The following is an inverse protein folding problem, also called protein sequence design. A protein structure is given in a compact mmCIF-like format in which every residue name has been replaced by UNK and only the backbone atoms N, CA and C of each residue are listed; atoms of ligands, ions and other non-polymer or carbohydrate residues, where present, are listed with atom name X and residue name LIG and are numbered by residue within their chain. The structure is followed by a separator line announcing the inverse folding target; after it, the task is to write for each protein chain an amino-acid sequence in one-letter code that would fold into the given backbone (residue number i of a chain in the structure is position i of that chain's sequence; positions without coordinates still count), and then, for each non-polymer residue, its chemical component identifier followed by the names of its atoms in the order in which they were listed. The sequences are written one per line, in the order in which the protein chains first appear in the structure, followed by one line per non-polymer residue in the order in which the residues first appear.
data_IF_739496193726
#
_entry.id   IF_739496193726
#
_cell.length_a   1.000
_cell.length_b   1.000
_cell.length_c   1.000
_cell.angle_alpha   90.00
_cell.angle_beta   90.00
_cell.angle_gamma   90.00
#
_symmetry.space_group_name_H-M   'P 1'
#
loop_
_entity.id
_entity.type
_entity.pdbx_description
1 polymer ?
#
# COMPACT_ATOMS: atom_id res chain seq x y z
N UNK A 1 19.64 -2.64 11.08
CA UNK A 1 19.77 -4.18 11.73
C UNK A 1 20.40 -4.14 13.21
N UNK A 2 20.49 -5.32 13.93
CA UNK A 2 21.17 -4.91 14.79
C UNK A 2 22.84 -5.56 15.00
N UNK A 3 23.37 -4.91 16.10
CA UNK A 3 24.84 -4.88 15.84
C UNK A 3 25.33 -6.28 16.10
N UNK A 4 24.91 -6.97 16.56
CA UNK A 4 25.33 -8.89 16.71
C UNK A 4 24.89 -9.32 15.21
N UNK A 5 24.22 -8.75 14.33
CA UNK A 5 24.11 -9.23 12.81
C UNK A 5 25.35 -8.71 12.08
N UNK A 6 25.35 -7.78 12.39
CA UNK A 6 26.71 -6.95 11.75
C UNK A 6 28.18 -7.93 11.84
N UNK A 7 27.91 -8.07 13.39
CA UNK A 7 29.59 -8.37 14.41
C UNK A 7 30.01 -10.27 13.78
N UNK A 8 28.69 -11.00 13.46
CA UNK A 8 29.00 -11.83 13.44
C UNK A 8 29.44 -12.79 11.85
N UNK A 9 29.52 -11.67 10.79
CA UNK A 9 29.43 -12.55 9.48
C UNK A 9 28.56 -13.45 9.14
N UNK A 10 29.24 -14.29 7.98
CA UNK A 10 28.37 -15.25 7.01
C UNK A 10 28.79 -16.32 7.92
N UNK A 11 28.44 -16.93 9.45
CA UNK A 11 28.83 -17.86 10.38
C UNK A 11 28.10 -18.53 10.33
N UNK A 12 27.58 -19.94 10.23
CA UNK A 12 26.73 -21.01 10.41
C UNK A 12 25.51 -20.92 11.08
N UNK A 13 25.77 -20.45 12.06
CA UNK A 13 24.89 -20.29 13.68
C UNK A 13 23.81 -19.29 13.46
N UNK A 14 22.76 -19.22 13.05
CA UNK A 14 22.07 -18.02 12.67
C UNK A 14 21.18 -17.88 13.95
N UNK A 15 22.01 -16.53 14.20
CA UNK A 15 21.46 -16.01 15.71
C UNK A 15 20.07 -14.33 15.20
N UNK A 16 19.45 -15.50 13.98
CA UNK A 16 18.17 -14.25 13.76
C UNK A 16 17.14 -14.78 14.50
N UNK A 17 16.94 -13.96 15.98
CA UNK A 17 15.75 -14.22 16.97
C UNK A 17 15.22 -13.16 17.23
N UNK A 18 13.77 -13.16 17.87
CA UNK A 18 12.78 -11.82 17.70
C UNK A 18 13.65 -11.23 18.62
N UNK A 19 14.64 -11.56 19.33
CA UNK A 19 15.50 -10.07 19.80
C UNK A 19 16.28 -8.98 19.17
N UNK A 20 16.32 -9.68 17.69
CA UNK A 20 16.79 -8.70 16.68
C UNK A 20 15.92 -7.65 16.29
N UNK A 21 14.75 -8.15 16.19
CA UNK A 21 13.77 -7.49 15.87
C UNK A 21 13.23 -6.62 16.69
N UNK A 22 13.34 -6.77 18.22
CA UNK A 22 13.18 -5.76 19.40
C UNK A 22 14.22 -4.73 19.57
N UNK A 23 15.34 -4.95 18.99
CA UNK A 23 16.57 -3.93 18.51
C UNK A 23 15.78 -2.44 17.52
N UNK A 24 15.14 -3.56 16.27
CA UNK A 24 14.74 -2.55 15.11
C UNK A 24 13.83 -2.01 15.47
N UNK A 25 12.84 -2.05 16.36
CA UNK A 25 11.84 -1.23 17.14
C UNK A 25 12.35 0.05 18.08
N UNK A 26 13.16 -0.48 18.46
CA UNK A 26 13.73 0.54 19.76
C UNK A 26 14.40 1.78 18.77
N UNK A 27 14.78 1.21 17.61
CA UNK A 27 15.52 2.30 16.13
C UNK A 27 14.00 2.87 15.52
N UNK A 28 13.14 2.72 15.35
CA UNK A 28 11.86 3.12 15.01
C UNK A 28 11.47 4.09 16.00
N UNK A 29 11.23 3.56 17.08
CA UNK A 29 10.77 4.18 18.30
C UNK A 29 11.31 5.73 18.81
N UNK A 30 12.78 5.46 18.62
CA UNK A 30 13.80 6.54 18.46
C UNK A 30 13.57 7.66 17.05
N UNK A 31 13.54 7.17 16.09
CA UNK A 31 13.09 8.21 14.51
C UNK A 31 12.01 8.80 14.98
N UNK A 32 10.48 7.73 15.74
CA UNK A 32 9.24 8.66 15.45
C UNK A 32 9.72 9.54 16.67
N UNK A 33 10.44 9.25 18.09
CA UNK A 33 10.73 10.01 19.11
C UNK A 33 11.32 11.51 18.75
N UNK A 34 12.05 11.62 18.09
CA UNK A 34 12.86 12.37 17.59
C UNK A 34 12.15 13.17 16.25
N UNK A 35 11.27 12.76 15.95
CA UNK A 35 10.49 13.12 14.56
C UNK A 35 11.83 13.04 12.92
N UNK A 36 12.20 12.58 13.19
CA UNK A 36 13.28 12.17 12.27
C UNK A 36 13.95 11.42 11.77
N UNK A 37 14.08 10.73 10.19
CA UNK A 37 14.51 10.01 9.73
C UNK A 37 16.33 9.55 10.12
N UNK A 38 16.94 8.95 10.77
CA UNK A 38 18.16 8.80 11.38
C UNK A 38 18.64 8.33 10.17
N UNK A 39 19.74 8.52 9.84
CA UNK A 39 20.71 8.46 8.84
C UNK A 39 20.88 8.41 7.24
N UNK A 40 19.62 9.39 7.41
CA UNK A 40 18.72 9.70 5.83
C UNK A 40 20.22 9.38 4.30
N UNK A 41 21.26 10.10 4.70
CA UNK A 41 22.26 10.19 3.31
C UNK A 41 23.13 9.66 3.66
N UNK A 42 23.45 8.37 4.95
CA UNK A 42 24.58 7.47 4.97
C UNK A 42 24.51 6.45 3.88
N UNK A 43 25.52 5.92 3.41
CA UNK A 43 25.84 4.49 2.71
C UNK A 43 25.71 3.36 3.44
N UNK A 44 25.57 2.51 3.08
CA UNK A 44 25.39 0.90 3.79
C UNK A 44 26.61 1.19 4.70
N UNK A 45 27.90 1.42 4.14
CA UNK A 45 28.86 1.11 4.72
C UNK A 45 28.87 2.35 6.04
N UNK A 46 28.58 2.81 6.02
CA UNK A 46 28.62 4.33 6.83
C UNK A 46 27.42 4.20 7.74
N UNK A 47 26.23 3.80 7.63
CA UNK A 47 25.12 3.14 8.53
C UNK A 47 25.90 1.82 9.37
N UNK A 48 26.98 1.06 8.81
CA UNK A 48 27.13 -0.17 9.30
C UNK A 48 28.87 0.45 10.51
N UNK A 49 29.36 1.14 10.12
CA UNK A 49 30.18 2.32 10.67
C UNK A 49 29.51 2.96 12.12
N UNK A 50 28.87 3.31 11.82
CA UNK A 50 27.58 4.48 12.64
C UNK A 50 27.31 2.96 13.74
N UNK A 51 26.48 2.07 13.77
CA UNK A 51 26.09 0.90 14.58
C UNK A 51 27.11 0.32 15.49
N UNK A 52 28.26 0.27 14.60
CA UNK A 52 29.34 -0.04 15.24
C UNK A 52 30.50 0.67 16.29
N UNK A 53 29.89 1.82 15.67
CA UNK A 53 30.70 2.84 16.95
C UNK A 53 29.28 3.00 18.43
N UNK A 54 28.12 2.85 18.30
CA UNK A 54 27.36 2.58 19.35
C UNK A 54 27.74 1.38 19.92
N UNK A 55 28.67 -0.06 19.45
CA UNK A 55 28.88 -0.28 20.68
C UNK A 55 30.29 -0.05 21.16
N UNK A 56 30.74 0.72 20.92
CA UNK A 56 31.46 1.13 21.61
C UNK A 56 31.56 2.23 22.64
N UNK A 57 30.38 2.47 23.21
CA UNK A 57 30.17 3.50 23.78
C UNK A 57 29.39 3.24 25.25
N UNK A 58 28.75 4.31 26.12
CA UNK A 58 28.01 3.55 27.09
C UNK A 58 26.80 3.01 26.76
N UNK A 59 26.63 1.81 27.42
CA UNK A 59 25.57 0.73 26.83
C UNK A 59 23.69 1.39 27.27
N UNK A 60 24.02 2.33 28.14
CA UNK A 60 22.63 2.19 28.85
C UNK A 60 22.38 3.22 28.51
N UNK A 61 22.59 4.13 27.71
CA UNK A 61 21.94 5.59 27.11
C UNK A 61 22.03 6.21 25.79
N UNK A 62 22.07 4.61 24.85
CA UNK A 62 21.97 4.72 23.30
C UNK A 62 21.18 5.75 22.66
N UNK A 63 20.29 6.12 23.12
CA UNK A 63 18.98 7.20 22.84
C UNK A 63 19.85 8.38 23.05
N UNK A 64 20.28 8.86 24.22
CA UNK A 64 20.71 9.82 24.19
C UNK A 64 21.90 10.65 23.46
N UNK A 65 22.66 9.72 23.17
CA UNK A 65 23.18 9.74 22.53
C UNK A 65 23.47 9.64 20.53
N UNK A 66 22.28 9.18 20.76
CA UNK A 66 21.96 9.43 19.21
C UNK A 66 20.95 10.46 19.17
N UNK A 67 20.29 10.75 20.27
CA UNK A 67 20.08 12.66 19.97
C UNK A 67 21.20 13.95 19.97
N UNK A 68 22.16 13.38 20.71
CA UNK A 68 23.12 14.14 20.41
C UNK A 68 23.71 14.40 18.87
N UNK A 69 24.14 13.17 18.49
CA UNK A 69 24.71 13.20 17.06
C UNK A 69 23.66 13.80 16.00
N UNK A 70 22.54 13.85 16.70
CA UNK A 70 21.41 14.22 15.76
C UNK A 70 20.97 15.83 16.01
N UNK A 71 21.57 16.53 16.57
CA UNK A 71 21.88 17.97 17.51
C UNK A 71 20.07 18.09 17.96
N UNK A 72 19.57 16.79 18.65
CA UNK A 72 18.09 16.96 18.68
C UNK A 72 17.91 16.67 20.47
N UNK A 73 18.73 17.36 21.29
CA UNK A 73 19.08 17.10 22.61
C UNK A 73 18.04 17.31 23.55
N UNK A 74 17.17 18.96 22.93
CA UNK A 74 16.32 19.52 23.85
C UNK A 74 15.12 18.77 23.62
N UNK A 75 14.71 18.19 22.53
CA UNK A 75 13.42 17.36 22.34
C UNK A 75 13.44 16.36 22.89
N UNK A 76 14.78 15.56 23.14
CA UNK A 76 15.06 14.23 23.89
C UNK A 76 14.88 14.95 25.45
N UNK A 77 15.31 16.28 26.14
CA UNK A 77 15.01 15.98 27.19
C UNK A 77 13.60 16.45 27.89
N UNK A 78 12.79 16.67 26.58
CA UNK A 78 10.86 16.71 26.11
C UNK A 78 10.43 15.28 26.46
N UNK A 79 10.80 14.12 26.60
CA UNK A 79 10.23 12.85 26.14
C UNK A 79 10.09 12.52 27.45
N UNK A 80 8.84 11.27 27.54
CA UNK A 80 8.74 10.79 28.37
C UNK A 80 9.43 9.95 29.17
N UNK A 81 9.62 9.69 30.78
CA UNK A 81 10.86 8.96 30.81
C UNK A 81 10.80 7.58 30.76
N UNK A 82 9.27 6.66 30.80
CA UNK A 82 8.95 5.52 30.68
C UNK A 82 9.49 5.45 29.15
N UNK A 83 9.50 6.71 27.81
CA UNK A 83 9.24 6.18 26.40
C UNK A 83 11.15 6.15 26.81
N UNK A 84 11.69 6.71 27.62
CA UNK A 84 12.81 6.65 26.75
C UNK A 84 13.50 5.13 27.79
N UNK A 85 12.82 4.80 29.04
CA UNK A 85 13.53 3.45 29.49
C UNK A 85 12.95 2.42 28.78
N UNK A 86 12.05 2.94 28.02
CA UNK A 86 11.33 1.47 26.86
C UNK A 86 12.57 1.63 26.08
N UNK A 87 12.74 2.45 25.40
CA UNK A 87 14.01 2.74 24.08
C UNK A 87 15.00 1.57 24.65
N UNK A 88 15.54 2.15 25.81
CA UNK A 88 17.17 2.29 26.36
C UNK A 88 16.89 0.39 26.21
N UNK A 89 15.46 0.31 27.08
CA UNK A 89 15.58 -1.38 26.95
C UNK A 89 15.93 -1.98 25.45
N UNK A 90 15.23 -1.35 24.70
CA UNK A 90 15.03 -2.24 23.13
C UNK A 90 16.41 -2.41 22.96
N UNK A 91 17.30 -1.00 23.00
CA UNK A 91 18.55 -0.69 22.53
C UNK A 91 20.16 -1.32 23.05
N UNK A 92 19.80 -2.17 23.48
CA UNK A 92 20.86 -2.95 24.69
C UNK A 92 21.62 -3.65 23.25
N UNK A 93 22.72 -3.27 23.52
CA UNK A 93 23.75 -4.22 22.49
C UNK A 93 24.19 -5.54 22.81
N UNK A 94 23.98 -5.67 24.32
CA UNK A 94 23.79 -7.68 24.75
C UNK A 94 22.52 -8.48 24.73
N UNK A 95 22.97 -9.58 24.10
CA UNK A 95 21.52 -9.88 23.29
C UNK A 95 20.81 -11.01 24.96
N UNK A 96 21.72 -11.07 26.21
CA UNK A 96 21.44 -11.54 26.93
C UNK A 96 20.31 -10.53 27.96
N UNK A 97 21.05 -9.47 27.71
CA UNK A 97 20.39 -8.30 28.75
C UNK A 97 19.31 -7.81 27.79
N UNK A 98 19.18 -8.00 26.60
CA UNK A 98 18.06 -7.31 25.81
C UNK A 98 16.83 -8.06 26.40
N UNK A 99 15.71 -7.43 27.04
CA UNK A 99 14.53 -8.31 26.97
C UNK A 99 13.41 -9.02 25.74
N UNK A 100 13.04 -10.19 26.40
CA UNK A 100 12.17 -10.72 25.09
C UNK A 100 10.77 -9.93 24.99
N UNK A 101 10.36 -9.80 23.21
CA UNK A 101 9.45 -9.13 23.04
C UNK A 101 7.91 -8.94 24.34
N UNK A 102 8.37 -10.30 24.48
CA UNK A 102 6.44 -10.65 26.13
C UNK A 102 6.91 -10.07 27.05
N UNK A 103 8.04 -9.86 27.63
CA UNK A 103 8.84 -9.08 28.64
C UNK A 103 8.23 -7.37 28.88
N UNK A 104 8.40 -7.34 27.14
CA UNK A 104 8.04 -5.60 26.86
C UNK A 104 7.21 -5.44 27.05
N UNK A 105 5.76 -5.98 26.10
CA UNK A 105 4.76 -5.87 25.90
C UNK A 105 4.08 -5.50 27.51
N UNK A 106 4.59 -5.73 28.75
CA UNK A 106 4.02 -5.72 30.43
C UNK A 106 4.69 -4.19 30.33
N UNK A 107 5.60 -3.55 29.96
CA UNK A 107 6.62 -2.22 30.51
C UNK A 107 5.36 -1.16 30.51
N UNK A 108 5.58 0.03 31.47
CA UNK A 108 4.97 0.77 31.85
C UNK A 108 4.43 1.71 30.67
N UNK A 109 5.27 2.05 29.60
CA UNK A 109 4.72 2.60 28.77
C UNK A 109 4.23 2.26 27.90
N UNK A 110 3.23 0.33 27.70
CA UNK A 110 2.21 0.67 27.42
C UNK A 110 1.25 0.30 27.65
N UNK A 111 0.95 0.48 29.16
CA UNK A 111 0.33 -0.11 29.61
C UNK A 111 -0.95 1.18 30.13
N UNK A 112 -0.74 2.19 29.36
CA UNK A 112 -1.81 3.19 29.63
C UNK A 112 -2.71 3.35 28.15
N UNK A 113 -1.94 2.32 27.05
CA UNK A 113 -2.92 2.06 25.57
C UNK A 113 -4.39 1.43 26.00
N UNK A 114 -4.85 1.92 26.07
CA UNK A 114 -6.53 1.65 26.21
C UNK A 114 -6.70 1.44 24.49
N UNK A 115 -7.58 0.49 24.22
CA UNK A 115 -6.95 -0.21 22.50
C UNK A 115 -8.56 0.63 22.28
N UNK A 116 -9.27 0.76 22.78
CA UNK A 116 -10.63 1.78 22.64
C UNK A 116 -10.48 3.36 22.03
N UNK A 117 -9.29 4.10 22.21
CA UNK A 117 -9.08 5.27 21.70
C UNK A 117 -7.94 5.40 20.59
N UNK A 118 -8.47 5.79 19.28
CA UNK A 118 -7.54 6.17 18.77
C UNK A 118 -7.47 7.74 18.26
N UNK A 119 -6.80 8.62 19.16
CA UNK A 119 -6.96 9.73 18.86
C UNK A 119 -5.79 10.33 18.16
N UNK A 120 -5.63 9.51 16.92
CA UNK A 120 -4.18 10.13 16.24
C UNK A 120 -5.06 11.16 15.38
N UNK A 121 -5.42 12.42 15.74
CA UNK A 121 -5.30 13.26 14.59
C UNK A 121 -4.25 13.60 13.86
N UNK A 122 -4.40 13.06 12.63
CA UNK A 122 -2.91 13.25 11.41
C UNK A 122 -2.96 14.68 11.10
N UNK A 123 -1.79 14.75 11.52
CA UNK A 123 -1.34 16.46 11.62
C UNK A 123 -1.58 16.90 10.11
N UNK A 124 -1.67 16.47 8.90
CA UNK A 124 -1.93 16.75 7.61
C UNK A 124 -3.09 16.05 6.87
N UNK A 125 -4.18 15.63 7.99
CA UNK A 125 -5.34 15.30 7.86
C UNK A 125 -5.67 13.79 6.50
N UNK A 126 -6.69 13.18 6.56
CA UNK A 126 -6.84 11.85 5.63
C UNK A 126 -6.52 11.73 4.45
N UNK A 127 -5.99 12.45 3.39
CA UNK A 127 -5.20 13.02 1.87
C UNK A 127 -4.03 11.81 2.50
N UNK A 128 -3.23 12.02 3.41
CA UNK A 128 -1.77 11.18 3.74
C UNK A 128 -2.35 9.99 3.40
N UNK A 129 -3.25 9.08 4.28
CA UNK A 129 -3.59 7.70 3.85
C UNK A 129 -3.89 7.38 3.15
N UNK A 130 -5.06 8.13 2.14
CA UNK A 130 -5.09 7.92 0.47
C UNK A 130 -3.72 7.56 -0.36
N UNK A 131 -2.33 8.61 0.25
CA UNK A 131 -1.42 8.74 -0.75
C UNK A 131 -0.44 7.20 -0.55
N UNK A 132 -0.82 6.52 0.71
CA UNK A 132 -0.24 5.34 1.01
C UNK A 132 -0.77 4.04 0.19
N UNK A 133 -1.73 4.74 -0.84
CA UNK A 133 -2.91 3.28 -1.38
C UNK A 133 -1.69 3.34 -2.50
N UNK A 134 -2.00 2.25 -3.47
CA UNK A 134 -1.67 2.48 -5.18
C UNK A 134 -2.52 2.90 -5.94
N UNK A 135 -2.12 3.72 -7.02
CA UNK A 135 -2.88 4.67 -7.54
C UNK A 135 -3.81 4.10 -8.54
N UNK A 136 -3.83 2.95 -8.90
CA UNK A 136 -5.09 1.92 -9.73
C UNK A 136 -5.75 1.71 -8.67
N UNK A 137 -5.72 1.11 -7.77
CA UNK A 137 -6.87 0.93 -6.62
C UNK A 137 -7.72 2.24 -6.36
N UNK A 138 -6.73 3.70 -5.52
CA UNK A 138 -7.62 4.97 -5.92
C UNK A 138 -8.71 5.63 -6.79
N UNK A 139 -7.68 5.17 -8.12
CA UNK A 139 -8.59 5.49 -9.26
C UNK A 139 -9.81 4.47 -9.08
N UNK A 140 -9.63 3.50 -9.29
CA UNK A 140 -10.95 2.30 -9.05
C UNK A 140 -12.32 3.07 -7.95
N UNK A 141 -11.78 2.88 -7.05
CA UNK A 141 -12.53 3.89 -6.02
C UNK A 141 -13.09 5.25 -6.20
N UNK A 142 -12.59 5.94 -6.74
CA UNK A 142 -12.86 7.10 -6.94
C UNK A 142 -13.85 7.01 -8.79
N UNK A 143 -13.60 6.23 -9.21
CA UNK A 143 -14.88 5.59 -10.38
C UNK A 143 -16.14 5.48 -9.25
N UNK A 144 -15.71 4.75 -8.70
CA UNK A 144 -16.78 3.90 -7.18
C UNK A 144 -17.70 5.76 -6.80
N UNK A 145 -16.72 6.60 -6.24
CA UNK A 145 -17.25 7.81 -5.86
C UNK A 145 -17.87 8.32 -7.06
N UNK A 146 -18.31 8.17 -8.21
CA UNK A 146 -18.66 8.68 -9.34
C UNK A 146 -17.97 9.65 -9.79
N UNK A 147 -16.67 9.64 -9.85
CA UNK A 147 -15.65 10.05 -11.04
C UNK A 147 -15.68 9.84 -11.91
N UNK A 148 -15.96 10.34 -13.30
CA UNK A 148 -15.43 9.94 -14.72
C UNK A 148 -14.65 10.43 -15.29
N UNK A 149 -13.67 9.88 -15.91
CA UNK A 149 -12.42 10.83 -16.66
C UNK A 149 -12.81 11.31 -18.05
N UNK A 150 -14.04 10.98 -18.40
CA UNK A 150 -14.34 11.24 -19.93
C UNK A 150 -15.30 12.56 -19.54
N UNK A 151 -16.04 12.67 -18.34
CA UNK A 151 -16.81 13.92 -17.82
C UNK A 151 -15.88 14.97 -17.78
N UNK A 152 -14.40 14.85 -16.61
CA UNK A 152 -13.98 15.83 -16.61
C UNK A 152 -12.62 16.02 -17.61
N UNK A 153 -12.30 15.28 -18.43
CA UNK A 153 -11.60 15.57 -19.87
C UNK A 153 -12.65 16.79 -20.92
N UNK A 154 -13.98 16.05 -20.81
CA UNK A 154 -15.31 17.07 -21.42
C UNK A 154 -15.00 18.38 -21.20
N UNK A 155 -14.52 18.71 -19.34
CA UNK A 155 -14.92 19.81 -18.88
C UNK A 155 -13.44 20.83 -19.04
N UNK A 156 -12.35 20.09 -19.71
CA UNK A 156 -11.46 20.56 -19.66
C UNK A 156 -10.66 21.00 -21.62
N UNK A 157 -11.85 20.44 -22.24
CA UNK A 157 -12.23 20.38 -24.02
C UNK A 157 -11.29 19.78 -24.37
N UNK A 158 -11.29 18.06 -24.08
CA UNK A 158 -9.90 17.50 -24.30
C UNK A 158 -10.78 16.37 -25.06
N UNK A 159 -12.02 16.20 -25.28
CA UNK A 159 -13.05 15.59 -25.97
C UNK A 159 -12.71 15.26 -27.57
N UNK A 160 -11.49 14.25 -27.84
CA UNK A 160 -11.16 13.54 -29.08
C UNK A 160 -11.56 13.02 -29.77
N UNK A 161 -12.73 13.17 -30.55
CA UNK A 161 -14.24 11.83 -31.37
C UNK A 161 -13.38 11.51 -32.48
N UNK A 162 -12.34 12.08 -33.13
CA UNK A 162 -12.06 11.93 -34.33
C UNK A 162 -10.44 10.83 -33.93
N UNK A 163 -10.17 9.96 -34.41
CA UNK A 163 -9.14 9.19 -34.36
C UNK A 163 -7.70 9.96 -34.97
N UNK A 164 -6.90 10.08 -34.30
CA UNK A 164 -5.23 10.68 -34.94
C UNK A 164 -5.00 10.58 -36.21
N UNK A 165 -5.11 9.05 -36.31
CA UNK A 165 -4.59 8.68 -37.96
C UNK A 165 -5.23 9.01 -38.96
N UNK A 166 -6.58 9.62 -39.20
CA UNK A 166 -7.77 10.15 -39.87
C UNK A 166 -6.58 11.53 -40.52
N UNK A 167 -5.38 12.01 -39.77
CA UNK A 167 -4.55 13.49 -40.19
C UNK A 167 -3.49 13.32 -40.51
N UNK A 168 -3.49 11.59 -41.13
CA UNK A 168 -1.86 11.60 -41.63
C UNK A 168 -2.16 11.58 -43.08
N UNK A 169 -3.09 11.07 -44.12
CA UNK A 169 -2.66 11.24 -45.34
C UNK A 169 -3.81 12.55 -46.05
N UNK A 170 -3.41 13.20 -46.83
CA UNK A 170 -3.95 14.06 -47.62
C UNK A 170 -3.58 13.49 -49.39
N UNK A 171 -4.41 12.71 -50.23
CA UNK A 171 -4.04 12.26 -51.17
C UNK A 171 -4.77 13.14 -52.28
N UNK A 172 -4.24 13.21 -53.29
CA UNK A 172 -4.58 14.30 -54.51
C UNK A 172 -4.93 13.06 -56.00
N UNK A 173 -6.22 13.01 -56.02
CA UNK A 173 -6.54 12.42 -57.25
C UNK A 173 -6.20 12.68 -58.97
N UNK A 174 -5.90 12.11 -59.89
CA UNK A 174 -5.69 13.01 -61.29
C UNK A 174 -6.19 13.39 -62.29
N UNK A 175 -7.62 13.75 -61.15
CA UNK A 175 -8.59 15.06 -61.69
C UNK A 175 -8.34 16.13 -60.80
N UNK A 176 -7.36 15.99 -60.10
CA UNK A 176 -6.87 17.59 -58.97
C UNK A 176 -8.24 17.17 -57.83
N UNK A 177 -8.79 16.23 -57.32
CA UNK A 177 -9.68 16.16 -56.55
C UNK A 177 -8.85 16.07 -55.09
N UNK A 178 -9.31 16.38 -53.94
CA UNK A 178 -8.43 16.70 -52.76
C UNK A 178 -9.00 15.92 -51.42
N UNK A 179 -8.61 14.24 -51.55
CA UNK A 179 -9.12 13.32 -50.26
C UNK A 179 -8.46 13.18 -49.13
N UNK A 180 -9.21 13.92 -47.92
CA UNK A 180 -8.38 13.81 -46.84
C UNK A 180 -8.81 15.15 -45.93
N UNK A 181 -9.05 14.71 -44.30
CA UNK A 181 -9.63 15.53 -43.78
C UNK A 181 -8.32 16.99 -43.61
N UNK A 182 -9.19 18.08 -43.03
CA UNK A 182 -8.54 19.66 -42.84
C UNK A 182 -8.14 19.38 -41.83
N UNK A 183 -7.16 19.82 -41.46
CA UNK A 183 -6.23 19.72 -40.17
C UNK A 183 -6.98 20.49 -39.02
N UNK A 184 -7.52 20.35 -37.96
CA UNK A 184 -8.22 20.67 -36.92
C UNK A 184 -7.42 21.38 -35.93
N UNK A 185 -7.07 22.26 -34.69
CA UNK A 185 -6.47 22.44 -33.75
C UNK A 185 -7.06 21.24 -32.73
N UNK A 186 -7.85 20.92 -32.72
CA UNK A 186 -8.57 19.81 -31.56
C UNK A 186 -7.86 18.33 -32.31
N UNK A 187 -6.94 18.19 -33.26
CA UNK A 187 -6.65 17.31 -33.78
C UNK A 187 -5.19 17.38 -33.35
N UNK A 188 -4.50 18.21 -32.95
CA UNK A 188 -3.15 17.85 -32.48
C UNK A 188 -3.01 17.41 -30.76
N UNK A 189 -1.79 16.72 -30.64
CA UNK A 189 -1.46 15.97 -29.52
C UNK A 189 -1.80 17.32 -28.31
N UNK A 190 -2.22 17.41 -27.40
CA UNK A 190 -2.08 17.95 -26.38
C UNK A 190 -1.80 16.95 -25.34
N UNK A 191 -0.89 17.55 -24.79
CA UNK A 191 0.00 17.12 -23.47
C UNK A 191 -0.52 17.91 -21.61
N UNK A 192 -1.74 18.36 -22.32
CA UNK A 192 -1.93 18.86 -20.56
C UNK A 192 -2.29 17.89 -19.81
N UNK A 193 -1.74 18.06 -18.45
CA UNK A 193 -2.22 17.07 -17.22
C UNK A 193 -3.51 17.86 -16.89
N UNK A 194 -4.37 16.69 -16.21
CA UNK A 194 -5.63 17.50 -15.83
C UNK A 194 -5.71 16.99 -14.47
N UNK A 195 -5.53 17.70 -13.54
CA UNK A 195 -6.24 17.04 -12.12
C UNK A 195 -7.26 16.66 -12.02
N UNK A 196 -7.66 15.48 -11.43
CA UNK A 196 -8.59 14.69 -10.97
C UNK A 196 -9.04 15.02 -9.50
N UNK A 197 -10.41 15.56 -9.65
CA UNK A 197 -10.66 15.93 -8.31
C UNK A 197 -10.93 14.81 -7.42
N UNK A 198 -10.47 14.90 -5.82
CA UNK A 198 -10.88 13.81 -5.36
C UNK A 198 -11.76 14.05 -4.19
N UNK A 199 -12.42 15.37 -3.57
CA UNK A 199 -12.97 15.67 -2.78
C UNK A 199 -14.59 14.52 -2.21
N UNK A 200 -14.58 14.21 -3.61
CA UNK A 200 -16.26 13.55 -3.68
C UNK A 200 -15.57 11.92 -2.80
N UNK A 201 -14.21 11.42 -2.89
CA UNK A 201 -14.03 9.84 -2.32
C UNK A 201 -13.67 10.63 -0.99
N UNK A 202 -12.88 11.73 -0.74
CA UNK A 202 -12.45 11.98 0.49
C UNK A 202 -13.27 12.30 1.47
N UNK A 203 -14.65 12.59 1.09
CA UNK A 203 -15.65 12.96 1.83
C UNK A 203 -16.55 11.64 2.40
N UNK A 204 -16.64 10.89 1.31
CA UNK A 204 -16.83 9.39 1.53
C UNK A 204 -16.37 8.05 2.14
N UNK A 205 -14.79 9.13 2.33
CA UNK A 205 -13.88 7.93 3.42
C UNK A 205 -13.54 8.93 4.51
N UNK A 206 -14.68 9.71 5.24
CA UNK A 206 -14.31 10.83 5.95
C UNK A 206 -14.53 10.21 7.70
N UNK A 207 -15.31 9.74 7.43
CA UNK A 207 -15.72 8.65 9.21
C UNK A 207 -15.02 7.25 9.12
N UNK A 208 -14.23 6.88 8.45
CA UNK A 208 -13.61 5.84 7.89
C UNK A 208 -12.60 5.47 9.04
N UNK A 209 -12.28 4.91 10.21
CA UNK A 209 -11.03 5.34 11.18
C UNK A 209 -9.88 4.51 10.66
N UNK A 210 -8.28 5.31 10.63
CA UNK A 210 -7.09 5.50 10.01
C UNK A 210 -6.76 3.74 10.16
N UNK A 211 -7.17 3.18 11.45
CA UNK A 211 -7.26 1.52 11.39
C UNK A 211 -7.39 0.89 9.95
N UNK A 212 -8.64 1.06 9.76
CA UNK A 212 -9.06 0.52 8.34
C UNK A 212 -8.12 0.53 7.31
N UNK A 213 -7.24 1.36 7.39
CA UNK A 213 -6.43 1.33 5.95
C UNK A 213 -5.29 0.53 6.58
N UNK A 214 -5.24 -0.19 7.59
CA UNK A 214 -3.84 -0.73 7.83
C UNK A 214 -4.43 -2.32 8.92
N UNK A 215 -5.60 -3.08 7.96
CA UNK A 215 -6.27 -4.36 9.02
C UNK A 215 -4.75 -4.85 9.44
N UNK A 216 -5.07 -5.41 10.42
CA UNK A 216 -4.05 -6.38 10.85
C UNK A 216 -4.75 -7.80 11.26
N UNK A 217 -4.20 -9.04 10.51
CA UNK A 217 -4.63 -10.55 10.01
C UNK A 217 -4.84 -11.21 11.56
N UNK A 218 -3.73 -10.83 12.67
CA UNK A 218 -3.43 -11.34 13.09
C UNK A 218 -4.38 -11.29 15.20
N UNK A 219 -4.87 -9.61 14.58
CA UNK A 219 -5.52 -9.37 16.32
C UNK A 219 -6.95 -9.23 16.07
N UNK A 220 -7.83 -10.29 17.37
CA UNK A 220 -8.94 -10.43 16.94
C UNK A 220 -9.67 -8.73 17.61
N UNK A 221 -8.83 -8.00 17.80
CA UNK A 221 -9.60 -6.37 18.00
C UNK A 221 -9.50 -5.16 16.92
N UNK A 222 -10.33 -3.96 17.33
CA UNK A 222 -11.64 -3.27 17.03
C UNK A 222 -11.27 -2.91 15.05
N UNK A 223 -10.64 -3.37 14.86
CA UNK A 223 -11.02 -3.11 13.17
C UNK A 223 -11.59 -4.52 12.16
N UNK A 224 -11.15 -5.63 13.02
CA UNK A 224 -12.70 -6.79 12.85
C UNK A 224 -14.07 -6.12 13.41
N UNK A 225 -14.40 -5.22 14.03
CA UNK A 225 -15.42 -5.01 14.66
C UNK A 225 -15.84 -3.99 13.57
N UNK A 226 -15.34 -2.83 12.92
CA UNK A 226 -15.53 -2.00 12.00
C UNK A 226 -16.38 -2.64 11.01
N UNK A 227 -15.02 -3.75 10.55
CA UNK A 227 -15.31 -4.29 9.39
C UNK A 227 -16.98 -5.32 9.19
N UNK A 228 -16.86 -6.27 10.79
CA UNK A 228 -17.86 -6.90 11.06
C UNK A 228 -19.37 -6.10 10.79
N UNK A 229 -19.92 -4.92 11.29
CA UNK A 229 -20.52 -4.00 11.05
C UNK A 229 -20.68 -3.65 9.67
N UNK A 230 -20.27 -3.06 8.69
CA UNK A 230 -20.17 -2.72 7.47
C UNK A 230 -20.64 -4.10 6.76
N UNK A 231 -20.04 -5.16 6.94
CA UNK A 231 -20.75 -6.58 6.53
C UNK A 231 -22.08 -6.83 6.85
N UNK A 232 -22.29 -6.63 8.14
CA UNK A 232 -23.53 -7.07 8.49
C UNK A 232 -24.41 -6.31 7.85
N UNK A 233 -24.78 -5.16 7.66
CA UNK A 233 -24.99 -4.04 6.84
C UNK A 233 -25.06 -4.44 5.05
N UNK A 234 -24.36 -4.64 4.62
CA UNK A 234 -24.02 -5.00 3.16
C UNK A 234 -24.27 -6.26 2.61
N UNK A 235 -24.51 -7.17 3.83
CA UNK A 235 -25.02 -8.63 3.18
C UNK A 235 -26.20 -9.04 3.13
N UNK A 236 -27.14 -8.57 3.19
CA UNK A 236 -28.18 -8.84 2.44
C UNK A 236 -28.85 -7.93 1.60
N UNK A 237 -27.67 -7.10 0.89
CA UNK A 237 -27.75 -6.41 -0.31
C UNK A 237 -27.54 -7.64 -1.25
N UNK A 238 -28.32 -7.32 -2.67
CA UNK A 238 -28.01 -7.47 -4.30
C UNK A 238 -25.91 -7.48 -4.44
N UNK A 239 -26.03 -8.17 -5.19
CA UNK A 239 -24.33 -7.86 -5.25
C UNK A 239 -23.97 -6.49 -5.91
N UNK A 240 -25.18 -6.53 -6.84
CA UNK A 240 -24.69 -5.12 -7.81
C UNK A 240 -24.38 -4.25 -7.03
N UNK A 241 -25.52 -3.83 -6.00
CA UNK A 241 -25.47 -2.51 -4.84
C UNK A 241 -23.97 -2.95 -4.44
N UNK A 242 -23.95 -3.91 -3.42
CA UNK A 242 -22.08 -4.18 -3.00
C UNK A 242 -21.02 -3.91 -4.27
N UNK A 243 -21.30 -4.13 -5.33
CA UNK A 243 -20.26 -4.01 -5.91
C UNK A 243 -20.01 -2.15 -6.32
N UNK A 244 -20.74 -1.82 -6.32
CA UNK A 244 -20.76 -0.26 -6.49
C UNK A 244 -20.75 0.89 -4.88
N UNK A 245 -21.12 0.39 -3.78
CA UNK A 245 -20.26 0.54 -2.27
C UNK A 245 -19.26 0.96 -2.23
N UNK A 246 -18.79 2.54 -2.72
CA UNK A 246 -17.69 2.88 -2.09
C UNK A 246 -17.00 2.58 -1.05
N UNK A 247 -17.62 2.48 0.04
CA UNK A 247 -17.03 2.35 1.48
C UNK A 247 -16.65 0.42 1.49
N UNK A 248 -17.60 0.03 1.28
CA UNK A 248 -17.64 -1.71 1.06
C UNK A 248 -16.78 -2.16 0.84
N UNK A 249 -16.67 -1.83 -0.43
CA UNK A 249 -15.34 -1.93 -1.61
C UNK A 249 -13.91 -1.87 -1.21
N UNK A 250 -14.05 -0.26 -0.50
CA UNK A 250 -12.88 0.09 -0.07
C UNK A 250 -12.32 -0.96 1.06
N UNK A 251 -13.12 -1.27 2.26
CA UNK A 251 -12.58 -2.42 3.19
C UNK A 251 -12.45 -3.79 2.23
N UNK A 252 -13.35 -4.31 1.37
CA UNK A 252 -12.47 -5.64 0.84
C UNK A 252 -11.89 -5.35 -0.17
N UNK A 253 -11.13 -4.62 -0.43
CA UNK A 253 -10.30 -4.04 -1.00
C UNK A 253 -8.90 -4.33 -0.56
N UNK A 254 -8.39 -3.18 0.76
CA UNK A 254 -7.95 -3.55 1.78
C UNK A 254 -7.33 -4.55 2.41
N UNK A 255 -8.34 -5.49 2.41
CA UNK A 255 -8.41 -6.38 3.61
C UNK A 255 -7.97 -7.63 2.38
N UNK A 256 -8.22 -7.86 1.67
CA UNK A 256 -8.13 -8.57 0.35
C UNK A 256 -6.48 -8.23 -0.06
N UNK A 257 -5.85 -7.13 -0.20
CA UNK A 257 -4.74 -6.80 -0.92
C UNK A 257 -3.44 -7.12 -0.15
N UNK A 258 -4.16 -7.12 1.41
CA UNK A 258 -2.88 -7.32 2.30
C UNK A 258 -2.50 -8.42 2.29
N UNK A 259 -3.97 -9.94 2.33
CA UNK A 259 -3.66 -11.25 2.19
C UNK A 259 -2.82 -11.56 0.64
N UNK A 260 -3.68 -11.11 0.12
CA UNK A 260 -2.58 -11.23 -1.72
C UNK A 260 -1.13 -10.73 -0.84
N UNK A 261 -0.60 -9.98 -0.58
CA UNK A 261 0.87 -9.62 -0.64
C UNK A 261 1.33 -10.33 0.31
N UNK A 262 0.94 -10.81 1.28
CA UNK A 262 1.19 -11.79 2.47
C UNK A 262 1.18 -13.48 1.65
N UNK A 263 0.69 -13.83 0.35
CA UNK A 263 0.67 -15.09 -0.50
C UNK A 263 2.26 -14.88 -0.48
N UNK A 264 2.67 -16.57 -0.22
CA UNK A 264 2.10 -17.73 -0.18
C UNK A 264 2.33 -18.60 1.40
N UNK A 265 2.38 -18.01 2.70
CA UNK A 265 2.33 -17.92 3.40
C UNK A 265 0.79 -19.05 4.09
N UNK A 266 1.35 -20.09 4.85
CA UNK A 266 -0.33 -21.22 4.71
C UNK A 266 -1.28 -20.78 5.57
N UNK A 267 -1.45 -20.01 6.76
CA UNK A 267 -2.64 -18.96 7.87
C UNK A 267 -2.67 -17.82 6.89
N UNK A 268 -2.23 -17.26 6.33
CA UNK A 268 -2.99 -16.51 4.96
C UNK A 268 -3.53 -16.89 4.11
N UNK A 269 -3.22 -17.89 3.46
CA UNK A 269 -3.87 -18.59 2.03
C UNK A 269 -5.45 -19.23 3.08
N UNK A 270 -5.37 -20.04 4.23
CA UNK A 270 -6.54 -20.02 5.05
C UNK A 270 -7.40 -18.98 5.16
N UNK A 271 -6.79 -18.35 5.38
CA UNK A 271 -7.83 -16.56 5.77
C UNK A 271 -8.71 -15.84 4.38
N UNK A 272 -7.29 -15.78 2.90
CA UNK A 272 -7.94 -15.33 2.10
C UNK A 272 -9.36 -16.29 1.15
N UNK A 273 -9.12 -17.83 1.93
CA UNK A 273 -10.25 -18.10 1.25
C UNK A 273 -11.57 -17.69 2.19
N UNK A 274 -11.57 -17.81 3.20
CA UNK A 274 -12.41 -17.48 4.62
C UNK A 274 -12.88 -16.18 3.76
N UNK A 275 -12.13 -15.27 3.08
CA UNK A 275 -12.40 -13.94 3.04
C UNK A 275 -13.35 -13.97 1.61
N UNK A 276 -12.52 -14.58 0.82
CA UNK A 276 -13.12 -14.72 -0.48
C UNK A 276 -14.33 -15.35 -0.66
N UNK A 277 -14.53 -16.33 0.40
CA UNK A 277 -16.42 -17.01 0.09
C UNK A 277 -17.33 -15.96 0.05
N UNK A 278 -16.65 -14.51 1.20
CA UNK A 278 -18.06 -13.97 1.56
C UNK A 278 -18.23 -13.16 0.31
N UNK A 279 -17.03 -12.18 -0.32
CA UNK A 279 -16.81 -11.62 -1.42
C UNK A 279 -15.58 -11.53 -2.13
N UNK A 280 -15.51 -11.15 -3.51
CA UNK A 280 -14.24 -10.77 -4.36
C UNK A 280 -14.68 -9.67 -5.06
N UNK A 281 -14.05 -8.60 -4.47
CA UNK A 281 -14.63 -7.47 -5.08
C UNK A 281 -13.84 -7.46 -6.71
N UNK A 282 -14.73 -6.27 -7.14
CA UNK A 282 -14.04 -7.01 -9.05
C UNK A 282 -12.60 -6.53 -9.41
N UNK A 283 -12.46 -5.45 -8.88
CA UNK A 283 -11.15 -4.68 -8.40
C UNK A 283 -10.21 -5.65 -8.53
N UNK A 284 -9.71 -6.68 -7.50
CA UNK A 284 -8.68 -7.72 -6.67
C UNK A 284 -9.36 -8.81 -7.74
N UNK A 285 -10.20 -9.41 -7.83
CA UNK A 285 -11.05 -10.67 -8.63
C UNK A 285 -9.99 -11.72 -9.17
N UNK A 286 -9.46 -10.93 -10.25
CA UNK A 286 -8.09 -11.79 -10.66
C UNK A 286 -6.70 -11.98 -10.00
N UNK A 287 -6.61 -11.38 -9.13
CA UNK A 287 -5.51 -11.49 -8.30
C UNK A 287 -5.88 -12.67 -6.97
N UNK A 288 -7.23 -12.79 -6.65
CA UNK A 288 -7.63 -13.48 -5.97
C UNK A 288 -7.82 -15.05 -6.38
N UNK A 289 -8.48 -15.05 -7.64
CA UNK A 289 -8.59 -16.25 -8.15
C UNK A 289 -7.81 -16.94 -9.18
N UNK A 290 -6.60 -16.37 -9.48
CA UNK A 290 -4.84 -16.49 -9.99
C UNK A 290 -4.31 -17.16 -8.28
N UNK A 291 -4.59 -16.77 -7.44
CA UNK A 291 -3.85 -17.51 -6.14
C UNK A 291 -4.90 -18.55 -5.66
N UNK A 292 -6.27 -18.82 -5.68
CA UNK A 292 -7.21 -19.46 -4.83
C UNK A 292 -7.01 -21.08 -6.38
N UNK A 293 -6.88 -20.57 -7.73
CA UNK A 293 -6.78 -21.81 -8.85
C UNK A 293 -5.15 -21.84 -9.09
N UNK A 294 -4.27 -21.58 -7.98
CA UNK A 294 -2.52 -21.72 -8.06
C UNK A 294 -1.98 -21.78 -9.16
N UNK A 295 -2.47 -20.35 -10.08
CA UNK A 295 -1.74 -19.90 -11.10
C UNK A 295 -0.54 -19.50 -11.11
N UNK A 296 0.78 -20.60 -11.64
CA UNK A 296 1.98 -20.24 -11.75
C UNK A 296 2.10 -20.24 -12.71
N UNK A 297 3.65 -19.53 -12.87
CA UNK A 297 4.30 -19.44 -13.98
C UNK A 297 4.41 -18.01 -14.50
N UNK A 298 5.02 -17.17 -15.74
CA UNK A 298 4.97 -16.38 -16.85
C UNK A 298 3.29 -16.47 -17.51
N UNK A 299 2.23 -16.05 -17.04
CA UNK A 299 1.19 -16.08 -17.66
C UNK A 299 0.98 -15.10 -18.91
N UNK A 300 1.93 -14.05 -18.99
CA UNK A 300 2.20 -13.26 -20.07
C UNK A 300 3.10 -13.51 -21.17
N UNK A 301 4.11 -14.35 -20.93
CA UNK A 301 4.80 -15.24 -22.15
C UNK A 301 3.85 -16.41 -22.56
N UNK A 302 3.48 -16.67 -21.53
CA UNK A 302 2.53 -17.83 -22.43
C UNK A 302 1.29 -17.97 -23.00
N UNK A 303 0.57 -16.71 -22.52
CA UNK A 303 -0.25 -15.77 -23.70
C UNK A 303 0.28 -15.11 -24.84
N UNK A 304 1.49 -14.54 -25.19
CA UNK A 304 2.16 -14.04 -25.99
C UNK A 304 2.31 -15.09 -27.01
N UNK A 305 2.99 -16.41 -26.37
CA UNK A 305 2.93 -17.43 -27.43
C UNK A 305 2.10 -18.28 -28.03
N UNK A 306 0.57 -17.87 -27.82
CA UNK A 306 -0.58 -18.19 -28.31
C UNK A 306 -1.14 -17.51 -29.40
N UNK A 307 -1.14 -18.85 -30.86
CA UNK A 307 -1.09 -17.97 -32.20
C UNK A 307 -2.99 -17.26 -32.22
N UNK A 308 -2.63 -15.69 -32.27
CA UNK A 308 -3.59 -15.30 -32.42
C UNK A 308 -4.47 -14.38 -33.88
N UNK A 309 -3.55 -15.23 -34.70
CA UNK A 309 -3.48 -14.53 -36.07
C UNK A 309 -3.82 -15.51 -36.86
N UNK A 310 -3.76 -16.95 -37.02
CA UNK A 310 -3.91 -17.95 -37.51
C UNK A 310 -5.88 -18.07 -37.40
N UNK A 311 -6.41 -18.58 -38.56
CA UNK A 311 -7.77 -18.37 -38.66
C UNK A 311 -7.88 -20.21 -38.24
N UNK A 312 -8.85 -20.08 -37.07
CA UNK A 312 -9.13 -21.50 -36.41
C UNK A 312 -10.68 -21.69 -36.68
N UNK A 313 -11.17 -22.80 -37.05
CA UNK A 313 -12.71 -23.24 -36.77
C UNK A 313 -13.51 -22.42 -35.62
N UNK A 314 -12.85 -22.07 -34.61
CA UNK A 314 -13.48 -21.60 -33.72
C UNK A 314 -14.06 -19.98 -33.63
N UNK A 315 -13.27 -19.49 -34.83
CA UNK A 315 -13.47 -17.80 -34.82
C UNK A 315 -15.02 -17.77 -35.99
N UNK A 316 -15.50 -18.94 -36.27
CA UNK A 316 -17.01 -18.81 -37.37
C UNK A 316 -17.71 -18.62 -36.11
N UNK A 317 -17.95 -18.83 -34.67
CA UNK A 317 -18.88 -18.97 -33.83
C UNK A 317 -19.83 -17.56 -33.93
N UNK A 318 -19.27 -16.57 -34.17
CA UNK A 318 -19.59 -15.13 -34.04
C UNK A 318 -20.42 -14.72 -35.36
N UNK A 319 -20.18 -15.34 -36.34
CA UNK A 319 -20.93 -15.53 -38.08
C UNK A 319 -22.27 -16.01 -37.79
N UNK A 320 -22.02 -17.23 -36.71
CA UNK A 320 -23.60 -18.04 -36.33
C UNK A 320 -24.71 -17.41 -35.20
N UNK A 321 -24.00 -16.41 -34.69
CA UNK A 321 -24.46 -15.31 -33.19
C UNK A 321 -25.71 -14.29 -33.99
N UNK A 322 -24.99 -13.64 -34.94
CA UNK A 322 -25.77 -12.42 -35.60
C UNK A 322 -26.84 -12.91 -36.16
N UNK A 323 -27.92 -12.71 -36.55
CA UNK A 323 -28.86 -13.03 -37.12
C UNK A 323 -29.33 -12.03 -38.31
#
# INVERSE_FOLDING_TARGET
MSPEVLVQGLNKDYVSGPKVDVWSVGIILTELALGRILWKELNLSQSIRKILSLIRGDPENILERIAREQDHLETYKTLPEDLKDFINQCLRIDLETRPSPQLLLDHPFLSGTHEDQCPVEFPQGRQLLLNSRPLDEIYHLWQLAGGDVQKEMKKEGLNRFKPPFLTTLKIVTREGQWIGETKDDNMRYDCRVVSLPMDSLIERLAHIPPSAYFPLFESEYPVKRCLDKDRETASPLPLIIRERDTEYQFHRIVQLSRLIEAYPYPKVMSQLIKEAKIDIPPFLRHKVWSILLNVKGNVEDNYARIDKQKWTPTDRQIDVDIP
#
